data_IF_015672497758
#
_entry.id   IF_015672497758
#
_cell.length_a   1.000
_cell.length_b   1.000
_cell.length_c   1.000
_cell.angle_alpha   90.00
_cell.angle_beta   90.00
_cell.angle_gamma   90.00
#
_symmetry.space_group_name_H-M   'P 1'
#
loop_
_entity.id
_entity.type
_entity.pdbx_description
1 polymer ?
#
# COMPACT_ATOMS: atom_id res chain seq x y z
N UNK A 1 15.39 -3.18 70.43
CA UNK A 1 16.16 -2.35 69.38
C UNK A 1 15.71 -3.04 68.44
N UNK A 2 14.92 -2.41 67.32
CA UNK A 2 13.80 -1.66 66.66
C UNK A 2 13.31 -1.95 65.57
N UNK A 3 12.02 -2.22 65.99
CA UNK A 3 11.10 -1.72 64.53
C UNK A 3 9.88 -1.57 65.03
N UNK A 4 9.77 -0.09 65.24
CA UNK A 4 8.14 0.47 64.72
C UNK A 4 8.90 1.73 63.55
N UNK A 5 7.79 2.36 63.07
CA UNK A 5 6.82 1.88 61.68
C UNK A 5 7.42 3.19 61.09
N UNK A 6 6.27 3.41 59.73
CA UNK A 6 6.99 4.36 58.58
C UNK A 6 8.09 4.24 57.75
N UNK A 7 7.75 3.46 56.62
CA UNK A 7 7.81 4.26 55.63
C UNK A 7 7.59 3.27 54.63
N UNK A 8 6.33 2.91 53.44
CA UNK A 8 6.10 3.37 52.01
C UNK A 8 5.30 3.34 51.78
N UNK A 9 4.26 4.42 51.95
CA UNK A 9 3.11 4.04 51.70
C UNK A 9 3.08 4.89 49.80
N UNK A 10 3.76 3.73 49.17
CA UNK A 10 3.98 5.07 47.81
C UNK A 10 2.79 4.29 46.73
N UNK A 11 2.11 3.04 46.71
CA UNK A 11 1.34 2.98 46.01
C UNK A 11 -0.27 2.61 46.10
N UNK A 12 -1.20 3.42 46.12
CA UNK A 12 -2.14 2.89 45.96
C UNK A 12 -2.79 1.78 44.89
N UNK A 13 -2.22 1.49 44.01
CA UNK A 13 -2.30 0.43 43.20
C UNK A 13 -2.07 -1.11 44.05
N UNK A 14 -1.25 -0.99 44.98
CA UNK A 14 -1.19 -2.47 45.55
C UNK A 14 -2.37 -2.53 46.39
N UNK A 15 -2.52 -1.58 47.25
CA UNK A 15 -4.12 -1.84 48.16
C UNK A 15 -5.60 -2.17 47.34
N UNK A 16 -5.07 -1.55 45.71
CA UNK A 16 -6.44 -1.93 44.80
C UNK A 16 -6.70 -2.97 44.34
N UNK A 17 -5.37 -3.27 44.09
CA UNK A 17 -4.80 -5.31 43.69
C UNK A 17 -5.14 -5.88 44.17
N UNK A 18 -5.19 -5.79 45.66
CA UNK A 18 -5.57 -6.42 46.69
C UNK A 18 -7.02 -6.71 47.42
N UNK A 19 -7.63 -5.49 47.11
CA UNK A 19 -8.99 -5.66 47.07
C UNK A 19 -9.53 -5.99 45.91
N UNK A 20 -9.24 -5.70 45.24
CA UNK A 20 -9.65 -6.14 43.78
C UNK A 20 -9.74 -7.59 43.57
N UNK A 21 -8.52 -8.27 44.41
CA UNK A 21 -7.69 -9.68 44.04
C UNK A 21 -9.06 -10.66 44.82
N UNK A 22 -8.93 -9.93 46.03
CA UNK A 22 -10.01 -10.74 47.18
C UNK A 22 -11.54 -10.93 47.09
N UNK A 23 -11.89 -10.10 45.62
CA UNK A 23 -13.47 -9.99 45.33
C UNK A 23 -13.19 -11.02 43.76
N UNK A 24 -13.93 -12.32 44.04
CA UNK A 24 -14.62 -13.01 42.42
C UNK A 24 -13.82 -14.00 42.22
N UNK A 25 -13.42 -14.97 42.43
CA UNK A 25 -12.94 -16.26 41.47
C UNK A 25 -14.00 -16.13 40.42
N UNK A 26 -13.67 -16.66 38.97
CA UNK A 26 -14.52 -17.75 37.98
C UNK A 26 -14.60 -16.62 36.60
N UNK A 27 -13.74 -16.87 36.11
CA UNK A 27 -13.83 -16.70 34.52
C UNK A 27 -14.33 -15.48 33.93
N UNK A 28 -14.73 -14.64 33.24
CA UNK A 28 -15.20 -13.78 32.59
C UNK A 28 -14.20 -12.18 32.24
N UNK A 29 -14.95 -12.67 31.25
CA UNK A 29 -13.97 -11.15 30.08
C UNK A 29 -14.09 -9.65 31.06
N UNK A 30 -12.50 -9.58 31.37
CA UNK A 30 -12.25 -8.39 32.01
C UNK A 30 -12.65 -7.25 31.15
N UNK A 31 -14.25 -6.42 31.39
CA UNK A 31 -14.14 -4.85 30.96
C UNK A 31 -13.76 -3.91 31.68
N UNK A 32 -13.25 -2.96 30.90
CA UNK A 32 -12.66 -2.13 32.13
C UNK A 32 -13.75 -0.94 31.00
N UNK A 33 -13.98 0.22 32.49
CA UNK A 33 -14.28 1.40 31.66
C UNK A 33 -13.66 2.64 31.65
N UNK A 34 -13.39 3.06 30.58
CA UNK A 34 -12.79 4.68 30.78
C UNK A 34 -13.37 5.67 30.29
N UNK A 35 -13.67 6.51 31.12
CA UNK A 35 -14.54 7.64 30.58
C UNK A 35 -15.90 7.14 30.03
N UNK A 36 -16.81 6.20 30.67
CA UNK A 36 -17.77 5.49 30.13
C UNK A 36 -17.87 4.95 28.94
N UNK A 37 -16.93 4.94 28.05
CA UNK A 37 -16.28 4.20 27.26
C UNK A 37 -15.81 2.17 27.61
N UNK A 38 -16.62 1.66 27.29
CA UNK A 38 -15.43 -0.27 27.39
C UNK A 38 -14.34 0.05 26.68
N UNK A 39 -13.32 -0.69 27.61
CA UNK A 39 -12.26 -0.61 26.48
C UNK A 39 -11.48 -2.14 26.74
N UNK A 40 -10.94 -2.80 26.06
CA UNK A 40 -9.99 -4.27 26.08
C UNK A 40 -9.38 -4.08 27.24
N UNK A 41 -8.66 -5.13 27.81
CA UNK A 41 -7.53 -5.16 29.05
C UNK A 41 -6.63 -4.46 27.85
N UNK A 42 -5.71 -4.77 26.91
CA UNK A 42 -4.62 -4.01 26.07
C UNK A 42 -4.60 -2.88 25.78
N UNK A 43 -5.92 -1.78 25.87
CA UNK A 43 -6.16 -0.65 25.41
C UNK A 43 -5.98 0.01 26.79
N UNK A 44 -6.62 -0.62 27.82
CA UNK A 44 -6.45 -0.42 29.56
C UNK A 44 -4.98 -0.22 29.78
N UNK A 45 -3.91 -1.37 29.38
CA UNK A 45 -2.71 -1.10 29.44
C UNK A 45 -1.94 -0.12 28.90
N UNK A 46 -1.91 -0.07 27.64
CA UNK A 46 -2.14 1.47 26.78
C UNK A 46 -2.22 2.56 27.66
N UNK A 47 -3.50 2.63 28.08
CA UNK A 47 -3.80 3.82 28.94
C UNK A 47 -3.21 4.17 30.23
N UNK A 48 -2.89 3.14 31.18
CA UNK A 48 -1.73 2.99 31.96
C UNK A 48 -0.98 3.73 31.83
N UNK A 49 0.08 3.51 30.78
CA UNK A 49 1.66 3.67 30.08
C UNK A 49 1.40 5.09 29.89
N UNK A 50 0.20 5.41 29.00
CA UNK A 50 0.48 6.85 27.93
C UNK A 50 -0.29 8.24 28.12
N UNK A 51 -1.07 7.84 29.29
CA UNK A 51 -2.46 8.95 29.77
C UNK A 51 -3.47 8.85 28.77
N UNK A 52 -3.57 8.27 27.43
CA UNK A 52 -4.35 8.65 26.13
C UNK A 52 -5.07 7.02 25.90
N UNK A 53 -6.49 7.75 25.21
CA UNK A 53 -7.50 6.44 24.84
C UNK A 53 -6.98 6.43 23.39
N UNK A 54 -6.92 5.25 22.87
CA UNK A 54 -6.62 4.68 21.78
C UNK A 54 -7.92 5.48 21.02
N UNK A 55 -8.19 6.36 20.16
CA UNK A 55 -9.15 6.99 19.25
C UNK A 55 -9.43 6.10 18.10
N UNK A 56 -10.59 5.37 18.07
CA UNK A 56 -10.70 4.62 16.79
C UNK A 56 -11.28 5.61 15.35
N UNK A 57 -10.71 6.75 15.18
CA UNK A 57 -11.18 7.62 14.26
C UNK A 57 -9.73 8.41 13.71
N UNK A 58 -8.55 7.44 14.63
CA UNK A 58 -7.59 7.97 13.49
C UNK A 58 -7.40 6.94 12.12
N UNK A 59 -8.53 7.47 11.14
CA UNK A 59 -7.93 6.96 10.20
C UNK A 59 -6.49 7.42 9.49
N UNK A 60 -4.92 6.54 9.89
CA UNK A 60 -3.61 7.00 9.32
C UNK A 60 -3.73 6.97 8.28
N UNK A 61 -4.08 8.63 7.59
CA UNK A 61 -3.25 8.83 6.73
C UNK A 61 -1.95 9.17 6.50
N UNK A 62 -1.80 7.48 6.98
CA UNK A 62 -0.24 6.93 6.65
C UNK A 62 -0.40 6.36 5.14
N UNK A 63 0.30 7.48 3.92
CA UNK A 63 -0.07 6.45 3.02
C UNK A 63 0.01 5.02 2.75
N UNK A 64 -0.43 4.38 2.38
CA UNK A 64 -0.54 2.94 1.98
C UNK A 64 0.44 2.76 1.53
N UNK A 65 1.76 2.25 2.08
CA UNK A 65 2.95 2.06 1.98
C UNK A 65 2.58 1.10 0.78
N UNK A 66 2.44 1.01 -0.71
CA UNK A 66 2.53 0.13 -1.58
C UNK A 66 2.28 -1.39 -0.92
N UNK A 67 1.11 -2.15 -0.89
CA UNK A 67 1.24 -3.68 -0.40
C UNK A 67 2.24 -4.31 -1.52
N UNK A 68 3.58 -4.73 -0.84
CA UNK A 68 4.37 -5.50 -1.07
C UNK A 68 3.78 -6.72 -2.00
N UNK A 69 3.11 -7.05 -1.94
CA UNK A 69 2.10 -8.43 -2.04
C UNK A 69 1.18 -8.10 -3.47
N UNK A 70 0.72 -6.62 -3.88
CA UNK A 70 -0.15 -6.63 -4.78
C UNK A 70 -0.30 -7.26 -5.80
N UNK A 71 -1.07 -7.38 -6.46
CA UNK A 71 -1.00 -8.14 -7.98
C UNK A 71 -0.56 -7.62 -9.34
N UNK A 72 -0.13 -6.26 -8.97
CA UNK A 72 0.42 -6.02 -9.82
C UNK A 72 1.82 -5.75 -9.33
N UNK A 73 2.29 -6.06 -8.02
CA UNK A 73 3.89 -6.78 -8.26
C UNK A 73 4.10 -7.80 -8.77
N UNK A 74 3.48 -8.61 -8.25
CA UNK A 74 3.30 -10.58 -9.01
C UNK A 74 3.56 -10.46 -10.17
N UNK A 75 2.66 -9.79 -11.10
CA UNK A 75 2.32 -9.87 -12.43
C UNK A 75 2.87 -8.57 -13.62
N UNK A 76 2.83 -7.70 -13.02
CA UNK A 76 3.91 -6.61 -13.33
C UNK A 76 5.50 -6.37 -13.49
N UNK A 77 5.89 -5.57 -14.36
CA UNK A 77 7.03 -5.44 -14.67
C UNK A 77 7.40 -4.13 -14.90
N UNK A 78 7.82 -3.18 -13.91
CA UNK A 78 7.78 -1.91 -13.75
C UNK A 78 9.12 -1.08 -14.22
N UNK A 79 8.67 -0.45 -15.91
CA UNK A 79 9.60 -0.41 -17.30
C UNK A 79 10.29 1.13 -16.47
N UNK A 80 9.27 2.11 -15.75
CA UNK A 80 9.87 3.35 -15.37
C UNK A 80 10.78 3.52 -14.17
N UNK A 81 10.72 2.40 -13.21
CA UNK A 81 12.17 2.24 -12.39
C UNK A 81 12.84 1.08 -13.27
N UNK A 82 12.97 0.34 -14.19
CA UNK A 82 14.27 -0.19 -14.65
C UNK A 82 15.19 0.83 -15.35
N UNK A 83 14.14 1.97 -16.54
CA UNK A 83 14.99 3.22 -16.47
C UNK A 83 15.88 3.70 -16.01
N UNK A 84 14.85 4.34 -14.68
CA UNK A 84 15.63 5.25 -13.52
C UNK A 84 17.20 3.80 -13.15
N UNK A 85 17.04 2.48 -13.27
CA UNK A 85 18.41 2.03 -12.84
C UNK A 85 18.97 1.77 -14.57
N UNK A 86 18.75 2.45 -15.53
CA UNK A 86 19.64 2.07 -16.30
C UNK A 86 19.45 0.63 -16.93
N UNK A 87 18.87 -0.36 -16.45
CA UNK A 87 18.47 -1.44 -17.12
C UNK A 87 17.55 -1.37 -18.58
N UNK A 88 17.04 -0.28 -19.03
CA UNK A 88 16.40 -0.39 -20.37
C UNK A 88 17.51 -0.10 -21.59
N UNK A 89 17.61 -1.13 -22.59
CA UNK A 89 17.83 -0.72 -23.91
C UNK A 89 17.70 0.47 -24.43
N UNK A 90 19.11 1.91 -24.60
CA UNK A 90 19.08 2.91 -25.51
C UNK A 90 18.37 2.98 -26.75
N UNK A 91 17.41 3.57 -26.81
CA UNK A 91 16.04 3.67 -28.05
C UNK A 91 16.31 4.77 -28.70
N UNK A 92 16.82 3.98 -30.56
CA UNK A 92 16.81 4.69 -31.50
C UNK A 92 16.29 4.95 -32.50
N UNK A 93 15.50 6.01 -32.93
CA UNK A 93 15.12 6.13 -34.17
C UNK A 93 13.32 6.39 -33.88
N UNK A 94 13.41 5.92 -32.33
CA UNK A 94 11.44 5.88 -32.28
C UNK A 94 10.78 7.47 -31.65
N UNK A 95 11.61 8.36 -32.02
CA UNK A 95 11.25 9.42 -31.52
C UNK A 95 10.01 10.08 -31.75
N UNK A 96 9.50 9.76 -32.98
CA UNK A 96 8.52 10.60 -33.36
C UNK A 96 6.93 9.66 -32.95
N UNK A 97 7.33 8.25 -32.81
CA UNK A 97 6.42 7.17 -32.04
C UNK A 97 5.86 7.44 -30.93
N UNK A 98 7.56 7.80 -29.98
CA UNK A 98 7.37 7.65 -28.49
C UNK A 98 7.05 9.30 -28.19
N UNK A 99 6.98 9.90 -29.02
CA UNK A 99 5.88 11.69 -28.42
C UNK A 99 4.59 11.82 -28.97
N UNK A 100 4.11 10.75 -30.26
CA UNK A 100 2.68 10.30 -30.20
C UNK A 100 2.04 9.64 -29.44
N UNK A 101 2.87 8.80 -28.97
CA UNK A 101 1.99 8.29 -27.47
C UNK A 101 2.34 8.68 -26.70
N UNK A 102 3.15 9.32 -25.87
CA UNK A 102 2.87 10.48 -24.73
C UNK A 102 1.89 11.68 -25.12
N UNK A 103 1.97 12.19 -26.42
CA UNK A 103 0.30 12.87 -26.58
C UNK A 103 -0.62 12.10 -26.43
N UNK A 104 -1.04 10.91 -26.76
CA UNK A 104 -1.98 10.15 -26.71
C UNK A 104 -2.98 10.45 -25.28
N UNK A 105 -1.52 9.55 -24.43
CA UNK A 105 -1.27 9.47 -23.29
C UNK A 105 -2.29 10.72 -22.41
N UNK A 106 -1.78 12.00 -22.59
CA UNK A 106 -2.06 12.88 -22.43
C UNK A 106 -3.08 13.44 -22.51
N UNK A 107 -4.12 13.28 -23.46
CA UNK A 107 -5.59 13.11 -23.72
C UNK A 107 -6.34 13.32 -21.97
N UNK A 108 -7.57 13.96 -21.94
CA UNK A 108 -8.51 13.89 -21.10
C UNK A 108 -9.39 12.47 -21.53
N UNK A 109 -9.52 12.52 -22.67
CA UNK A 109 -10.44 11.49 -23.39
C UNK A 109 -10.14 10.77 -24.62
N UNK A 110 -10.16 9.62 -24.48
CA UNK A 110 -9.58 8.12 -25.77
C UNK A 110 -8.02 8.38 -25.61
N UNK A 111 -7.38 8.28 -24.15
CA UNK A 111 -6.30 8.58 -23.60
C UNK A 111 -5.39 7.22 -24.18
N UNK A 112 -6.19 6.14 -25.07
CA UNK A 112 -5.51 4.73 -24.80
C UNK A 112 -5.18 4.57 -25.86
N UNK A 113 -3.29 4.72 -26.21
CA UNK A 113 -2.29 4.40 -27.28
C UNK A 113 -2.52 2.90 -27.89
N UNK A 114 -2.00 2.69 -29.29
CA UNK A 114 -2.31 1.29 -29.68
C UNK A 114 -1.35 1.26 -30.75
N UNK A 115 -0.01 0.37 -30.30
CA UNK A 115 0.92 0.75 -31.43
C UNK A 115 0.86 -0.52 -32.55
N UNK A 116 0.91 -0.10 -33.60
CA UNK A 116 0.16 -0.96 -35.03
C UNK A 116 1.35 -0.96 -35.85
N UNK A 117 1.74 -2.74 -36.58
CA UNK A 117 2.97 -2.68 -37.07
C UNK A 117 3.22 -4.19 -37.64
N UNK A 118 4.38 -4.47 -37.99
CA UNK A 118 4.38 -6.43 -38.26
C UNK A 118 5.51 -6.61 -36.57
N UNK A 119 5.15 -7.96 -37.18
CA UNK A 119 5.93 -8.71 -35.55
C UNK A 119 7.45 -8.56 -35.59
N UNK A 120 8.23 -8.23 -34.55
CA UNK A 120 9.47 -7.93 -34.31
C UNK A 120 9.91 -6.29 -35.12
N UNK A 121 8.82 -5.22 -35.84
CA UNK A 121 9.57 -4.10 -35.44
C UNK A 121 9.97 -3.31 -34.51
N UNK A 122 9.83 -3.52 -33.47
CA UNK A 122 10.49 -2.97 -31.85
C UNK A 122 8.94 -2.25 -31.10
N UNK A 123 8.04 -2.92 -31.03
CA UNK A 123 6.57 -2.12 -31.10
C UNK A 123 7.09 -1.35 -28.96
N UNK A 124 7.53 -3.05 -28.70
CA UNK A 124 7.99 -2.76 -27.20
C UNK A 124 9.25 -1.31 -27.01
N UNK A 125 9.82 -1.80 -27.90
CA UNK A 125 11.35 -0.40 -27.55
C UNK A 125 10.37 1.00 -27.90
N UNK A 126 9.17 1.41 -28.31
CA UNK A 126 8.68 2.67 -28.20
C UNK A 126 8.25 2.89 -26.93
N UNK A 127 7.34 1.94 -26.17
CA UNK A 127 7.34 1.78 -24.52
C UNK A 127 8.23 1.42 -23.38
N UNK A 128 9.32 1.16 -23.86
CA UNK A 128 10.67 1.05 -23.35
C UNK A 128 11.22 2.99 -23.34
N UNK A 129 11.40 3.21 -24.52
CA UNK A 129 11.51 4.42 -24.97
C UNK A 129 10.85 5.37 -23.84
N UNK A 130 9.47 5.41 -24.33
CA UNK A 130 8.59 6.32 -23.59
C UNK A 130 8.77 6.16 -21.68
N UNK A 131 9.38 4.94 -21.54
CA UNK A 131 9.68 5.34 -20.29
C UNK A 131 10.50 5.80 -19.69
N UNK A 132 12.21 5.87 -20.27
CA UNK A 132 12.83 6.77 -20.60
C UNK A 132 12.58 8.04 -20.49
N UNK A 133 11.82 8.28 -21.46
CA UNK A 133 11.50 10.11 -21.17
C UNK A 133 10.47 10.24 -20.54
N UNK A 134 9.77 9.44 -19.44
CA UNK A 134 9.36 9.93 -18.32
C UNK A 134 9.92 10.16 -17.54
N UNK A 135 11.27 9.73 -17.55
CA UNK A 135 12.00 9.62 -16.45
C UNK A 135 13.03 10.83 -16.46
N UNK A 136 13.23 11.08 -18.28
CA UNK A 136 14.17 12.38 -18.34
C UNK A 136 13.28 13.52 -18.23
N UNK A 137 12.24 13.42 -17.81
CA UNK A 137 10.96 14.35 -17.56
C UNK A 137 10.82 14.98 -19.18
N UNK A 138 10.67 14.27 -20.34
CA UNK A 138 10.74 15.00 -21.88
C UNK A 138 9.25 14.46 -22.36
N UNK A 139 8.26 14.38 -21.58
CA UNK A 139 6.79 14.42 -21.37
C UNK A 139 5.81 15.79 -21.22
N UNK A 140 4.56 15.59 -21.60
CA UNK A 140 3.47 16.50 -21.40
C UNK A 140 3.26 16.18 -19.78
N UNK A 141 2.93 17.29 -18.82
CA UNK A 141 3.19 17.67 -17.63
C UNK A 141 1.89 16.42 -16.57
N UNK A 142 0.98 16.29 -17.66
CA UNK A 142 -0.18 15.37 -17.72
C UNK A 142 0.35 13.92 -17.26
N UNK A 143 1.75 13.69 -17.48
CA UNK A 143 1.86 12.39 -17.92
C UNK A 143 3.07 12.17 -16.89
N UNK A 144 3.42 13.42 -16.60
CA UNK A 144 4.90 13.53 -15.77
C UNK A 144 5.15 12.72 -14.52
N UNK A 145 5.72 11.99 -14.42
CA UNK A 145 6.08 11.33 -12.84
C UNK A 145 4.99 10.05 -12.69
N UNK A 146 4.42 9.94 -13.58
CA UNK A 146 3.56 8.57 -14.31
C UNK A 146 4.30 7.29 -14.22
N UNK A 147 3.44 5.69 -13.47
CA UNK A 147 4.58 4.72 -13.79
C UNK A 147 4.12 4.25 -15.12
N UNK A 148 4.73 3.73 -15.68
CA UNK A 148 4.69 2.14 -17.00
C UNK A 148 4.84 0.73 -16.53
N UNK A 149 3.73 0.47 -16.23
CA UNK A 149 3.78 -1.54 -15.94
C UNK A 149 3.24 -2.00 -16.70
N UNK A 150 4.38 -3.17 -16.92
CA UNK A 150 4.10 -3.84 -18.22
C UNK A 150 3.37 -5.00 -17.64
N UNK A 151 2.65 -5.64 -18.59
CA UNK A 151 1.40 -6.79 -17.43
C UNK A 151 1.68 -7.11 -18.23
N UNK A 152 2.35 -9.38 -18.11
CA UNK A 152 2.34 -10.73 -18.63
C UNK A 152 0.67 -10.85 -18.31
N UNK A 153 0.41 -10.96 -19.79
CA UNK A 153 -1.28 -11.62 -19.81
C UNK A 153 -1.29 -13.36 -19.25
N UNK A 154 -0.48 -14.11 -19.82
CA UNK A 154 0.29 -15.70 -19.36
C UNK A 154 0.41 -15.79 -18.00
N UNK A 155 0.74 -14.90 -16.94
CA UNK A 155 0.93 -14.56 -15.67
C UNK A 155 -0.54 -14.36 -15.42
N UNK A 156 -1.73 -14.01 -15.77
CA UNK A 156 -2.97 -13.44 -15.45
C UNK A 156 -3.56 -14.95 -15.27
N UNK A 157 -3.21 -15.93 -16.43
CA UNK A 157 -3.97 -17.42 -16.93
C UNK A 157 -3.34 -18.14 -16.07
N UNK A 158 -2.07 -17.99 -15.64
CA UNK A 158 -1.04 -19.11 -14.98
C UNK A 158 -1.69 -19.35 -13.91
N UNK A 159 -2.34 -20.03 -13.41
CA UNK A 159 -2.83 -20.65 -12.05
C UNK A 159 -4.84 -20.89 -11.71
N UNK A 160 -5.25 -19.82 -12.48
CA UNK A 160 -6.57 -20.13 -12.82
C UNK A 160 -7.16 -21.44 -13.26
N UNK A 161 -7.56 -22.84 -11.96
CA UNK A 161 -8.28 -23.57 -12.55
C UNK A 161 -9.86 -23.07 -12.46
N UNK A 162 -10.36 -22.29 -12.17
CA UNK A 162 -11.89 -21.60 -12.07
C UNK A 162 -12.63 -20.99 -13.21
N UNK A 163 -13.09 -21.10 -14.03
CA UNK A 163 -13.99 -20.81 -15.14
C UNK A 163 -14.17 -18.86 -14.41
N UNK A 164 -13.86 -17.89 -15.01
CA UNK A 164 -14.16 -16.46 -14.18
C UNK A 164 -12.78 -16.37 -13.32
N UNK A 165 -12.03 -16.89 -12.84
CA UNK A 165 -10.90 -15.99 -11.87
C UNK A 165 -9.85 -15.40 -12.99
N UNK A 166 -9.50 -15.52 -14.17
CA UNK A 166 -9.09 -14.67 -15.09
C UNK A 166 -9.86 -13.11 -14.88
N UNK A 167 -11.04 -12.63 -15.01
CA UNK A 167 -11.80 -11.75 -14.98
C UNK A 167 -11.81 -10.95 -13.94
N UNK A 168 -11.74 -11.47 -12.47
CA UNK A 168 -11.56 -11.81 -11.35
C UNK A 168 -10.17 -10.87 -11.06
N UNK A 169 -9.18 -11.54 -12.10
CA UNK A 169 -7.79 -10.73 -11.40
C UNK A 169 -7.57 -9.62 -12.22
N UNK A 170 -8.42 -9.58 -13.41
CA UNK A 170 -8.20 -8.07 -14.17
C UNK A 170 -9.39 -7.24 -13.74
N UNK A 171 -10.19 -7.30 -12.72
CA UNK A 171 -10.70 -6.31 -11.83
C UNK A 171 -9.94 -5.81 -11.01
N UNK A 172 -9.28 -7.24 -10.12
CA UNK A 172 -8.30 -6.76 -8.91
C UNK A 172 -7.37 -5.97 -9.37
N UNK A 173 -6.57 -6.19 -10.80
CA UNK A 173 -5.59 -5.28 -10.90
C UNK A 173 -6.14 -3.74 -11.14
N UNK A 174 -7.19 -3.60 -12.41
CA UNK A 174 -7.74 -2.44 -11.91
C UNK A 174 -7.67 -1.54 -10.65
N UNK A 175 -8.13 -2.14 -9.88
CA UNK A 175 -8.89 -1.83 -8.76
C UNK A 175 -7.51 -1.50 -8.16
N UNK A 176 -6.48 -1.91 -8.13
CA UNK A 176 -5.09 -1.39 -7.09
C UNK A 176 -4.44 -0.52 -8.16
N UNK A 177 -4.26 -0.20 -9.51
CA UNK A 177 -4.16 0.82 -10.07
C UNK A 177 -4.84 2.27 -9.96
N UNK A 178 -6.12 1.56 -9.65
CA UNK A 178 -7.36 2.81 -9.25
C UNK A 178 -6.32 3.78 -7.89
N UNK A 179 -6.54 2.70 -7.03
CA UNK A 179 -6.26 3.05 -5.33
C UNK A 179 -4.38 3.46 -5.39
N UNK A 180 -3.76 3.23 -6.34
CA UNK A 180 -2.28 3.99 -6.83
C UNK A 180 -2.62 5.31 -6.80
N UNK A 181 -3.61 6.30 -7.48
CA UNK A 181 -3.85 7.37 -8.06
C UNK A 181 -2.68 7.39 -9.53
N UNK A 182 -2.68 6.59 -9.79
CA UNK A 182 -1.28 6.06 -11.22
C UNK A 182 -2.02 6.91 -12.20
#
# INVERSE_FOLDING_TARGET
MNNTPFDNFNNMDDIFNELMGSMNGINSERRYLINGREVTPEEFAQYRKTGKLPNNNQITSQGKAPSKDGILAKLGRNLTQEAREGKLDPVIGRNKEIQETAEILARRTKNNPVLVGDAGVGKTAVVEGLAQAIVNGDVPASIKNKEIISIDISGLEAGTQYRGSFEENIQNLIKEVKDRGN
#
